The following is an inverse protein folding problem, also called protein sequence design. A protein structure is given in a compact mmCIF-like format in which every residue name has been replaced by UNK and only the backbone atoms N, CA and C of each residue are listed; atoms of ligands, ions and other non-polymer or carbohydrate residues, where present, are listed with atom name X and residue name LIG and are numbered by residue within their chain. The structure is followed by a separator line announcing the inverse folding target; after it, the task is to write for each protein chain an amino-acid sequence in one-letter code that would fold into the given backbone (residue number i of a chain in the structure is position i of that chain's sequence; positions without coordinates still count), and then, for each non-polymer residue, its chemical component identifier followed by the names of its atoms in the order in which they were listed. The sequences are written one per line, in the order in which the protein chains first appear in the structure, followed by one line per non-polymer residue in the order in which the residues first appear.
data_IF_222360715579
#
_entry.id   IF_222360715579
#
_cell.length_a   1.000
_cell.length_b   1.000
_cell.length_c   1.000
_cell.angle_alpha   90.00
_cell.angle_beta   90.00
_cell.angle_gamma   90.00
#
_symmetry.space_group_name_H-M   'P 1'
#
loop_
_entity.id
_entity.type
_entity.pdbx_description
1 polymer ?
#
# COMPACT_ATOMS: atom_id res chain seq x y z
N UNK A 1 -50.39 -0.88 8.31
CA UNK A 1 -49.49 0.29 7.97
C UNK A 1 -48.11 -0.35 8.45
N UNK A 2 -47.42 -1.43 8.16
CA UNK A 2 -46.08 -2.19 8.49
C UNK A 2 -45.40 -2.03 7.16
N UNK A 3 -44.38 -1.45 6.49
CA UNK A 3 -43.28 -1.53 5.52
C UNK A 3 -42.24 -2.08 6.14
N UNK A 4 -42.60 -3.70 5.53
CA UNK A 4 -41.18 -4.24 5.83
C UNK A 4 -40.02 -3.53 4.25
N UNK A 5 -38.95 -3.25 4.97
CA UNK A 5 -38.06 -3.08 3.60
C UNK A 5 -37.14 -4.40 3.69
N UNK A 6 -36.88 -4.67 2.36
CA UNK A 6 -36.56 -5.75 1.93
C UNK A 6 -34.81 -5.78 2.25
N UNK A 7 -34.71 -6.95 3.44
CA UNK A 7 -33.20 -7.66 3.21
C UNK A 7 -32.46 -8.11 1.84
N UNK A 8 -31.64 -7.37 1.36
CA UNK A 8 -30.53 -7.68 0.76
C UNK A 8 -30.18 -8.64 1.02
N UNK A 9 -29.89 -9.62 0.40
CA UNK A 9 -29.15 -10.99 0.91
C UNK A 9 -27.35 -10.68 -0.03
N UNK A 10 -26.52 -10.76 0.51
CA UNK A 10 -25.39 -10.37 -0.01
C UNK A 10 -25.40 -11.17 -1.11
N UNK A 11 -25.04 -11.06 -2.32
CA UNK A 11 -24.68 -12.05 -3.07
C UNK A 11 -23.28 -13.07 -3.20
N UNK A 12 -23.62 -14.57 -3.16
CA UNK A 12 -22.93 -15.72 -3.16
C UNK A 12 -21.34 -15.11 -3.85
N UNK A 13 -20.22 -15.03 -3.39
CA UNK A 13 -19.35 -15.44 -4.23
C UNK A 13 -19.06 -16.27 -5.28
N UNK A 14 -18.88 -16.12 -6.90
CA UNK A 14 -18.75 -17.17 -7.25
C UNK A 14 -17.82 -18.51 -7.14
N UNK A 15 -18.34 -19.11 -6.30
CA UNK A 15 -17.21 -20.28 -6.44
C UNK A 15 -16.75 -20.92 -7.42
N UNK A 16 -16.59 -21.22 -8.23
CA UNK A 16 -15.81 -21.54 -9.46
C UNK A 16 -15.97 -21.18 -10.61
N UNK A 17 -14.67 -20.12 -11.34
CA UNK A 17 -14.57 -19.73 -12.84
C UNK A 17 -14.54 -21.37 -13.65
N UNK A 18 -15.29 -21.43 -14.03
CA UNK A 18 -15.98 -22.32 -15.20
C UNK A 18 -14.52 -22.77 -16.17
N UNK A 19 -14.21 -23.81 -15.74
CA UNK A 19 -13.01 -24.25 -16.67
C UNK A 19 -12.91 -24.34 -18.12
N UNK A 20 -14.08 -23.83 -18.54
CA UNK A 20 -14.27 -23.67 -20.74
C UNK A 20 -13.63 -22.01 -20.45
N UNK A 21 -13.75 -21.02 -19.65
CA UNK A 21 -12.85 -19.75 -19.93
C UNK A 21 -11.02 -19.41 -19.65
N UNK A 22 -10.76 -20.68 -19.13
CA UNK A 22 -8.90 -20.58 -19.28
C UNK A 22 -8.45 -21.00 -20.02
N UNK A 23 -9.18 -21.94 -21.52
CA UNK A 23 -8.41 -22.26 -22.70
C UNK A 23 -8.55 -21.46 -23.73
N UNK A 24 -9.21 -20.33 -23.46
CA UNK A 24 -9.12 -18.89 -24.61
C UNK A 24 -8.44 -17.71 -24.09
N UNK A 25 -7.58 -18.00 -22.70
CA UNK A 25 -6.37 -16.95 -22.24
C UNK A 25 -5.22 -16.77 -23.13
N UNK A 26 -4.87 -15.82 -23.36
CA UNK A 26 -3.05 -15.76 -24.42
C UNK A 26 -2.25 -15.69 -23.37
N UNK A 27 -1.33 -17.18 -23.58
CA UNK A 27 -0.67 -17.98 -21.87
C UNK A 27 0.09 -16.45 -21.17
N UNK A 28 0.14 -15.78 -21.78
CA UNK A 28 1.31 -13.99 -21.30
C UNK A 28 0.07 -13.54 -20.80
N UNK A 29 -1.59 -13.78 -20.90
CA UNK A 29 -2.01 -12.92 -19.71
C UNK A 29 -2.07 -13.73 -18.30
N UNK A 30 -2.38 -14.92 -18.11
CA UNK A 30 -2.35 -15.74 -16.89
C UNK A 30 -0.81 -15.31 -15.82
N UNK A 31 -0.34 -15.79 -16.95
CA UNK A 31 1.31 -15.22 -16.52
C UNK A 31 1.50 -13.58 -15.41
N UNK A 32 0.50 -12.90 -16.21
CA UNK A 32 0.87 -11.65 -15.69
C UNK A 32 0.49 -11.38 -14.89
N UNK A 33 -0.86 -12.30 -14.31
CA UNK A 33 -2.00 -12.02 -13.24
C UNK A 33 -1.31 -12.81 -11.84
N UNK A 34 -0.34 -14.12 -12.98
CA UNK A 34 0.12 -14.89 -11.28
C UNK A 34 1.62 -14.17 -10.72
N UNK A 35 2.07 -13.21 -11.24
CA UNK A 35 3.28 -12.01 -10.95
C UNK A 35 2.95 -11.41 -10.23
N UNK A 36 1.77 -10.68 -10.12
CA UNK A 36 0.78 -9.88 -9.07
C UNK A 36 0.94 -10.60 -7.55
N UNK A 37 0.81 -11.43 -7.51
CA UNK A 37 0.49 -12.42 -6.25
C UNK A 37 2.07 -12.53 -5.53
N UNK A 38 2.26 -12.01 -4.15
CA UNK A 38 3.15 -12.10 -3.43
C UNK A 38 4.02 -11.10 -2.64
N UNK A 39 5.13 -11.00 -2.59
CA UNK A 39 6.00 -9.92 -2.02
C UNK A 39 6.83 -9.99 -2.42
N UNK A 40 8.26 -9.24 -2.62
CA UNK A 40 9.63 -8.76 -2.63
C UNK A 40 10.30 -9.68 -1.85
N UNK A 41 9.73 -9.93 -0.61
CA UNK A 41 10.51 -10.71 0.40
C UNK A 41 9.96 -11.97 0.80
N UNK A 42 8.74 -12.75 0.07
CA UNK A 42 7.81 -13.51 0.51
C UNK A 42 7.94 -14.37 -1.32
N UNK A 43 8.58 -15.93 -0.70
CA UNK A 43 8.45 -16.90 -1.70
C UNK A 43 6.66 -17.33 -1.58
N UNK A 44 6.00 -17.86 -2.87
CA UNK A 44 4.98 -18.82 -2.75
C UNK A 44 4.45 -19.21 -1.75
N UNK A 45 5.74 -20.57 -1.43
CA UNK A 45 5.23 -21.17 -0.20
C UNK A 45 5.05 -20.97 1.00
N UNK A 46 5.56 -19.24 1.34
CA UNK A 46 5.58 -18.88 2.37
C UNK A 46 4.29 -17.97 2.38
N UNK A 47 3.34 -18.01 1.85
CA UNK A 47 2.57 -17.22 1.63
C UNK A 47 0.94 -17.56 2.45
N UNK A 48 0.95 -18.98 2.75
CA UNK A 48 0.05 -19.39 3.71
C UNK A 48 0.32 -19.14 5.09
N UNK A 49 1.67 -19.18 5.53
CA UNK A 49 1.62 -18.75 6.82
C UNK A 49 1.48 -17.37 7.20
N UNK A 50 2.45 -16.88 6.78
CA UNK A 50 2.56 -15.17 6.20
C UNK A 50 1.28 -14.46 6.90
N UNK A 51 0.39 -15.04 5.87
CA UNK A 51 -1.34 -14.61 5.41
C UNK A 51 -1.73 -15.16 7.39
N UNK A 52 -1.21 -16.14 7.99
CA UNK A 52 -1.83 -16.50 9.19
C UNK A 52 -1.45 -15.90 10.16
N UNK A 53 0.29 -15.72 10.07
CA UNK A 53 0.39 -14.66 11.10
C UNK A 53 0.06 -13.49 11.23
N UNK A 54 0.01 -12.47 10.05
CA UNK A 54 -0.99 -10.99 9.81
C UNK A 54 -2.24 -11.39 9.81
N UNK A 55 -3.28 -12.45 9.74
CA UNK A 55 -4.13 -13.00 10.41
C UNK A 55 -4.85 -12.84 11.76
N UNK A 56 -3.17 -13.48 12.65
CA UNK A 56 -3.36 -13.22 14.10
C UNK A 56 -3.11 -12.04 14.59
N UNK A 57 -2.09 -11.33 14.09
CA UNK A 57 -1.68 -9.98 14.43
C UNK A 57 -3.08 -8.81 14.49
N UNK A 58 -3.76 -9.45 13.08
CA UNK A 58 -4.43 -8.08 12.81
C UNK A 58 -6.09 -8.57 12.16
N UNK A 59 -5.94 -9.03 11.08
CA UNK A 59 -6.87 -9.44 10.15
C UNK A 59 -8.30 -10.49 10.93
N UNK A 60 -8.05 -11.60 12.24
CA UNK A 60 -9.12 -11.84 12.54
C UNK A 60 -9.29 -10.96 14.26
N UNK A 61 -9.00 -10.23 14.36
CA UNK A 61 -9.28 -9.21 15.16
C UNK A 61 -10.59 -8.39 15.12
N UNK A 62 -11.56 -8.32 15.77
CA UNK A 62 -12.88 -7.63 15.76
C UNK A 62 -12.78 -6.05 15.40
N UNK A 63 -13.02 -5.54 14.22
CA UNK A 63 -12.32 -4.65 13.47
C UNK A 63 -12.31 -3.39 14.57
N UNK A 64 -13.41 -3.22 15.46
CA UNK A 64 -13.28 -2.30 16.37
C UNK A 64 -12.39 -2.00 17.27
N UNK A 65 -11.60 -2.99 17.35
CA UNK A 65 -9.91 -3.56 18.47
C UNK A 65 -8.83 -3.47 17.20
N UNK A 66 -8.83 -3.56 16.02
CA UNK A 66 -8.12 -2.97 15.05
C UNK A 66 -7.13 -2.39 15.40
N UNK A 67 -5.75 -1.88 15.45
CA UNK A 67 -5.05 -1.31 15.41
C UNK A 67 -4.44 -0.96 14.50
N UNK A 68 -4.07 -0.31 12.93
CA UNK A 68 -3.08 -0.28 12.01
C UNK A 68 -2.06 -0.62 12.29
N UNK A 69 -1.50 0.13 13.53
CA UNK A 69 -0.27 0.24 14.06
C UNK A 69 0.74 -1.13 15.03
N UNK A 70 -0.35 -2.25 14.72
CA UNK A 70 0.26 -3.41 15.33
C UNK A 70 0.12 -4.28 13.95
N UNK A 71 -0.65 -3.76 12.98
CA UNK A 71 -0.36 -4.41 11.44
C UNK A 71 1.29 -4.10 11.22
N UNK A 72 1.53 -2.55 10.95
CA UNK A 72 2.76 -2.22 10.64
C UNK A 72 3.74 -3.06 11.29
N UNK A 73 3.76 -3.05 13.01
CA UNK A 73 4.61 -4.40 13.78
C UNK A 73 4.52 -5.53 12.94
N UNK A 74 3.25 -5.52 13.16
CA UNK A 74 4.06 -7.32 12.37
C UNK A 74 4.18 -7.48 11.31
N UNK A 75 4.20 -6.32 10.26
CA UNK A 75 5.18 -6.05 9.29
C UNK A 75 6.26 -6.11 9.27
N UNK A 76 6.73 -5.28 10.32
CA UNK A 76 8.30 -5.10 10.54
C UNK A 76 8.70 -5.92 11.40
N UNK A 77 8.32 -6.87 12.02
CA UNK A 77 8.48 -8.20 12.62
C UNK A 77 9.39 -8.82 11.17
N UNK A 78 8.21 -9.24 10.62
CA UNK A 78 8.81 -9.99 8.86
C UNK A 78 10.01 -9.42 8.25
N UNK A 79 9.79 -7.89 8.16
CA UNK A 79 10.99 -7.46 6.88
C UNK A 79 12.22 -7.15 7.85
N UNK A 80 12.44 -7.11 9.05
CA UNK A 80 13.05 -7.02 9.64
C UNK A 80 13.79 -8.97 10.10
N UNK A 81 13.24 -9.62 10.29
CA UNK A 81 13.57 -11.26 9.99
C UNK A 81 14.24 -11.22 8.96
N UNK A 82 13.61 -11.27 7.64
CA UNK A 82 13.97 -11.26 6.49
C UNK A 82 15.41 -10.62 6.39
N UNK A 83 15.64 -9.19 6.82
CA UNK A 83 16.84 -8.28 6.62
C UNK A 83 17.86 -9.12 7.43
N UNK A 84 17.54 -9.89 8.09
CA UNK A 84 18.62 -10.22 9.44
C UNK A 84 18.66 -11.73 9.04
N UNK A 85 17.99 -12.52 8.50
CA UNK A 85 18.31 -13.71 8.24
C UNK A 85 17.93 -14.71 7.72
N UNK A 86 17.12 -14.10 5.83
CA UNK A 86 16.94 -14.36 4.80
C UNK A 86 17.48 -13.43 3.74
N UNK A 87 17.84 -12.15 3.76
CA UNK A 87 18.42 -11.35 3.09
C UNK A 87 18.67 -11.10 1.62
N UNK A 88 19.41 -12.66 1.31
CA UNK A 88 19.61 -13.17 0.46
C UNK A 88 18.91 -13.93 -0.55
N UNK A 89 17.40 -14.05 0.02
CA UNK A 89 16.54 -14.84 -0.64
C UNK A 89 15.47 -14.38 -0.51
N UNK A 90 13.92 -14.73 -0.85
CA UNK A 90 13.08 -14.67 -0.07
C UNK A 90 12.59 -15.27 1.45
N UNK A 91 11.32 -14.93 2.25
CA UNK A 91 11.08 -15.81 3.52
C UNK A 91 9.93 -16.91 2.41
N UNK A 92 10.37 -18.61 3.29
CA UNK A 92 10.22 -19.32 2.53
C UNK A 92 9.12 -20.38 3.66
N UNK A 93 8.48 -21.83 3.71
CA UNK A 93 8.15 -22.49 4.48
C UNK A 93 9.27 -22.86 5.60
N UNK A 94 10.33 -23.30 5.51
CA UNK A 94 11.28 -23.34 6.23
C UNK A 94 11.05 -22.23 7.38
N UNK A 95 11.29 -20.94 7.27
CA UNK A 95 10.97 -19.94 8.11
C UNK A 95 9.95 -20.37 9.34
N UNK A 96 8.97 -20.72 9.11
CA UNK A 96 7.82 -21.30 9.71
C UNK A 96 8.08 -21.43 11.47
N UNK A 97 9.32 -22.46 10.95
CA UNK A 97 9.45 -22.80 12.73
C UNK A 97 9.99 -21.58 13.40
N UNK A 98 10.85 -21.52 12.80
CA UNK A 98 10.89 -20.08 13.87
C UNK A 98 9.98 -18.95 14.50
N UNK A 99 8.89 -18.61 13.41
CA UNK A 99 8.02 -17.97 13.85
C UNK A 99 6.97 -18.67 14.90
N UNK A 100 6.63 -20.40 14.75
CA UNK A 100 6.06 -20.84 15.60
C UNK A 100 6.61 -20.80 16.88
N UNK A 101 7.93 -20.89 17.19
CA UNK A 101 8.56 -20.91 18.37
C UNK A 101 8.53 -19.71 19.18
N UNK A 102 8.76 -18.41 17.89
CA UNK A 102 8.30 -17.31 18.93
C UNK A 102 6.73 -17.03 19.64
N UNK A 103 6.10 -17.12 18.57
CA UNK A 103 4.66 -16.15 18.84
C UNK A 103 3.49 -17.66 19.12
N UNK A 104 4.28 -18.92 18.49
CA UNK A 104 2.94 -20.17 18.64
C UNK A 104 1.99 -20.09 20.63
N UNK A 105 2.81 -19.91 21.34
CA UNK A 105 2.54 -20.11 22.66
C UNK A 105 1.49 -19.16 23.23
N UNK A 106 1.95 -17.72 22.58
CA UNK A 106 0.99 -16.41 22.92
C UNK A 106 -0.08 -16.52 21.94
N UNK A 107 -0.25 -17.09 20.86
CA UNK A 107 -1.29 -17.18 19.47
C UNK A 107 -2.34 -18.19 20.89
N UNK A 108 -2.19 -19.04 21.11
CA UNK A 108 -3.28 -20.23 21.81
C UNK A 108 -3.05 -19.83 23.31
N UNK A 109 -2.94 -18.75 24.52
CA UNK A 109 -3.37 -18.43 25.62
C UNK A 109 -4.47 -17.30 25.14
N UNK A 110 -5.18 -17.49 25.69
CA UNK A 110 -6.43 -16.96 26.09
C UNK A 110 -6.61 -15.59 26.60
N UNK A 111 -5.68 -15.38 27.80
CA UNK A 111 -5.59 -15.16 28.75
C UNK A 111 -5.21 -13.03 28.29
N UNK A 112 -4.89 -13.06 27.64
CA UNK A 112 -4.13 -11.31 26.94
C UNK A 112 -5.12 -11.29 25.58
N UNK A 113 -5.69 -12.20 25.12
CA UNK A 113 -6.10 -11.68 23.77
C UNK A 113 -7.08 -12.86 23.30
N UNK A 114 -8.10 -12.98 22.30
CA UNK A 114 -8.68 -13.92 21.82
C UNK A 114 -8.30 -15.19 21.29
N UNK A 115 -8.19 -16.51 21.52
CA UNK A 115 -7.54 -17.44 21.11
C UNK A 115 -7.67 -17.64 19.59
N UNK A 116 -6.27 -17.48 18.82
CA UNK A 116 -5.96 -17.69 17.95
C UNK A 116 -5.51 -15.96 16.75
N UNK A 117 -5.43 -15.03 17.79
CA UNK A 117 -5.01 -13.84 17.74
C UNK A 117 -3.59 -13.60 18.39
N UNK A 118 -2.60 -12.46 18.44
CA UNK A 118 -1.98 -11.97 19.16
C UNK A 118 -2.09 -10.73 19.62
N UNK A 119 -1.84 -10.19 20.45
CA UNK A 119 -1.98 -8.51 21.59
C UNK A 119 -0.75 -7.99 20.88
N UNK A 120 -0.75 -6.49 21.07
CA UNK A 120 0.47 -6.18 21.07
C UNK A 120 1.19 -6.05 21.78
N UNK A 121 1.38 -6.91 22.84
CA UNK A 121 2.06 -7.23 23.88
C UNK A 121 3.02 -8.40 23.68
N UNK A 122 1.95 -9.11 22.85
CA UNK A 122 2.72 -10.70 22.38
C UNK A 122 3.20 -10.66 20.94
N UNK A 123 2.53 -9.50 20.46
CA UNK A 123 3.47 -9.45 19.33
C UNK A 123 5.15 -8.50 19.39
N UNK A 124 5.51 -8.09 20.44
CA UNK A 124 6.48 -7.36 20.90
C UNK A 124 7.51 -8.49 22.16
N UNK A 125 6.71 -9.23 22.62
CA UNK A 125 7.44 -10.29 23.27
C UNK A 125 7.70 -11.44 22.22
N UNK A 126 7.38 -11.98 21.31
CA UNK A 126 7.21 -12.89 20.58
C UNK A 126 8.71 -12.47 19.45
N UNK A 127 8.14 -10.89 19.24
CA UNK A 127 9.49 -10.52 18.63
C UNK A 127 10.68 -10.29 18.99
N UNK A 128 10.76 -10.07 20.21
CA UNK A 128 12.09 -9.93 21.47
C UNK A 128 12.59 -11.65 21.20
N UNK A 129 11.68 -13.07 21.42
CA UNK A 129 12.53 -13.92 21.70
C UNK A 129 13.01 -14.46 19.73
N UNK A 130 12.44 -13.61 18.67
CA UNK A 130 12.54 -14.11 17.55
C UNK A 130 13.73 -13.37 16.82
N UNK A 131 14.06 -11.66 17.22
CA UNK A 131 14.89 -11.05 16.88
C UNK A 131 15.74 -10.37 17.94
N UNK A 132 15.68 -10.44 19.11
CA UNK A 132 16.26 -10.40 20.17
C UNK A 132 15.67 -9.11 21.06
N UNK A 133 16.12 -8.93 21.79
CA UNK A 133 15.44 -7.92 23.21
C UNK A 133 15.19 -6.15 23.03
N UNK A 134 16.32 -5.99 21.94
CA UNK A 134 16.80 -5.04 21.54
C UNK A 134 15.17 -4.49 20.53
N UNK A 135 14.93 -5.50 19.66
CA UNK A 135 13.96 -5.23 18.71
C UNK A 135 12.39 -4.09 19.40
N UNK A 136 11.98 -4.19 20.21
CA UNK A 136 10.94 -3.25 20.94
C UNK A 136 11.61 -1.79 20.92
N UNK A 137 12.89 -1.27 21.30
CA UNK A 137 13.08 -0.39 21.41
C UNK A 137 13.80 0.38 19.86
N UNK A 138 13.68 -0.90 18.85
CA UNK A 138 14.38 -0.12 18.25
C UNK A 138 13.22 0.15 16.86
N UNK A 139 12.31 -0.08 17.22
CA UNK A 139 11.06 -0.10 16.21
C UNK A 139 9.76 1.21 16.72
N UNK A 140 10.01 1.54 17.99
CA UNK A 140 9.89 3.16 18.78
C UNK A 140 10.50 4.04 18.37
N UNK A 141 11.90 3.16 17.63
CA UNK A 141 13.15 4.52 17.41
C UNK A 141 13.16 5.14 15.80
N UNK A 142 12.86 6.23 15.81
CA UNK A 142 12.96 6.37 14.12
C UNK A 142 14.05 6.94 13.47
N UNK A 143 15.01 7.22 14.88
CA UNK A 143 16.02 6.70 14.19
C UNK A 143 16.77 5.61 13.82
N UNK A 144 16.09 4.41 14.48
CA UNK A 144 16.11 3.00 14.23
C UNK A 144 16.00 2.25 13.58
N UNK A 145 14.63 3.20 12.50
CA UNK A 145 13.42 2.51 12.13
C UNK A 145 13.47 2.94 10.80
N UNK A 146 13.01 2.07 9.25
CA UNK A 146 13.04 2.70 8.27
C UNK A 146 12.69 1.88 6.86
N UNK A 147 12.20 1.48 6.05
CA UNK A 147 11.86 0.97 5.21
C UNK A 147 11.19 0.18 5.90
N UNK A 148 10.14 0.02 6.73
CA UNK A 148 9.67 -0.96 7.25
C UNK A 148 10.94 -1.75 8.28
N UNK A 149 12.02 -1.69 8.27
CA UNK A 149 13.07 -2.73 8.81
C UNK A 149 13.27 -1.66 10.26
N UNK A 150 13.20 -2.51 11.53
CA UNK A 150 13.99 -2.07 12.81
C UNK A 150 14.93 -2.61 13.05
N UNK A 151 16.41 -1.31 12.99
CA UNK A 151 17.88 -1.66 13.21
C UNK A 151 18.29 -1.71 14.62
N UNK A 152 19.12 -2.38 14.99
CA UNK A 152 19.54 -2.61 16.20
C UNK A 152 20.99 -1.48 16.95
N UNK A 153 20.97 -0.60 15.54
CA UNK A 153 21.67 1.09 15.82
C UNK A 153 21.17 1.96 14.65
N UNK A 154 21.63 3.04 14.73
CA UNK A 154 21.23 4.04 14.04
C UNK A 154 22.54 4.02 12.58
N UNK A 155 23.53 3.07 12.98
CA UNK A 155 24.43 2.99 12.29
C UNK A 155 24.36 2.04 11.27
N UNK A 156 23.71 1.20 11.74
CA UNK A 156 23.10 -0.55 10.93
C UNK A 156 22.30 0.22 10.14
N UNK A 157 21.23 0.95 10.48
CA UNK A 157 20.60 1.76 9.58
C UNK A 157 21.05 2.09 8.21
N UNK A 158 21.96 2.88 8.86
CA UNK A 158 22.53 3.81 7.92
C UNK A 158 23.07 3.01 6.72
N UNK A 159 23.68 1.74 7.31
CA UNK A 159 24.39 0.98 6.27
C UNK A 159 23.28 0.04 5.83
N UNK A 160 22.14 0.67 5.65
CA UNK A 160 20.74 -0.46 4.94
C UNK A 160 21.43 -0.67 3.38
N UNK A 161 21.69 -1.93 2.79
CA UNK A 161 21.63 -2.40 1.41
C UNK A 161 20.42 -2.40 0.92
N UNK A 162 20.31 -1.46 0.31
CA UNK A 162 18.62 -1.77 -0.70
C UNK A 162 18.66 -2.47 -2.04
N UNK A 163 20.31 -3.08 -2.22
CA UNK A 163 20.89 -3.68 -3.16
C UNK A 163 19.72 -5.15 -3.24
N UNK A 164 19.72 -5.86 -1.65
CA UNK A 164 19.40 -6.84 -1.19
C UNK A 164 18.10 -6.66 -1.69
N UNK A 165 16.84 -6.59 -1.34
CA UNK A 165 15.60 -6.17 -1.53
C UNK A 165 15.60 -6.36 -3.12
N UNK A 166 15.97 -5.49 -3.63
CA UNK A 166 16.15 -5.04 -4.97
C UNK A 166 16.49 -6.29 -6.11
N UNK A 167 17.66 -7.24 -5.49
CA UNK A 167 17.39 -8.13 -6.32
C UNK A 167 16.89 -9.81 -6.09
N UNK A 168 15.80 -9.23 -5.27
CA UNK A 168 14.47 -10.17 -5.42
C UNK A 168 13.30 -9.11 -6.11
N UNK A 169 13.53 -8.29 -6.46
CA UNK A 169 12.33 -7.82 -7.13
C UNK A 169 12.37 -8.32 -8.68
N UNK A 170 11.15 -8.79 -9.61
CA UNK A 170 10.96 -8.39 -10.70
C UNK A 170 10.43 -7.35 -11.36
N UNK A 171 11.47 -6.69 -11.03
CA UNK A 171 11.05 -5.30 -12.07
C UNK A 171 10.64 -4.88 -13.60
N UNK A 172 9.33 -5.04 -14.28
CA UNK A 172 8.62 -4.71 -15.46
C UNK A 172 9.76 -3.56 -15.91
N UNK A 173 9.71 -3.17 -16.98
CA UNK A 173 9.46 -1.83 -17.53
C UNK A 173 8.63 -1.12 -17.08
N UNK A 174 8.99 0.32 -17.53
CA UNK A 174 7.86 1.38 -16.99
C UNK A 174 6.49 1.08 -17.79
N UNK A 175 5.06 1.80 -17.57
CA UNK A 175 4.57 1.14 -18.16
C UNK A 175 3.36 2.42 -18.26
N UNK A 176 3.89 4.20 -18.87
CA UNK A 176 2.91 4.70 -18.82
C UNK A 176 1.99 4.93 -20.04
N UNK A 177 0.76 5.57 -19.90
CA UNK A 177 -0.31 5.43 -20.70
C UNK A 177 0.06 5.38 -21.82
N UNK A 178 -0.72 5.02 -23.30
CA UNK A 178 -0.37 4.88 -24.36
C UNK A 178 -1.65 4.76 -25.11
N UNK A 179 -2.47 4.57 -24.68
CA UNK A 179 -3.63 4.99 -25.40
C UNK A 179 -4.24 6.21 -25.81
N UNK A 180 -4.94 6.68 -26.68
CA UNK A 180 -5.42 8.36 -26.80
C UNK A 180 -6.22 9.01 -26.24
N UNK A 181 -5.96 10.18 -24.80
CA UNK A 181 -6.32 10.92 -24.40
C UNK A 181 -7.56 10.84 -24.34
N UNK A 182 -8.57 10.19 -25.51
CA UNK A 182 -9.75 10.54 -25.47
C UNK A 182 -10.28 8.92 -24.65
N UNK A 183 -9.45 7.84 -24.78
CA UNK A 183 -9.66 6.33 -24.23
C UNK A 183 -9.43 6.14 -22.87
N UNK A 184 -8.61 6.89 -22.65
CA UNK A 184 -7.93 7.15 -21.21
C UNK A 184 -8.54 7.27 -20.24
N UNK A 185 -8.81 6.61 -18.78
CA UNK A 185 -9.57 6.47 -17.71
C UNK A 185 -8.73 7.71 -16.67
N UNK A 186 -9.96 8.85 -16.28
CA UNK A 186 -9.62 10.31 -15.77
C UNK A 186 -10.01 9.84 -14.57
N UNK A 187 -9.27 10.08 -13.54
CA UNK A 187 -10.20 10.17 -12.06
C UNK A 187 -9.32 11.31 -10.88
N UNK A 188 -9.97 11.13 -10.03
CA UNK A 188 -9.66 11.71 -8.96
C UNK A 188 -10.33 11.39 -7.43
N UNK A 189 -10.06 11.44 -5.89
CA UNK A 189 -10.11 10.77 -5.24
C UNK A 189 -10.74 12.05 -4.17
N UNK A 190 -11.60 11.63 -3.40
CA UNK A 190 -11.65 13.14 -2.27
C UNK A 190 -10.32 13.03 -1.73
N UNK A 191 -10.45 14.72 -1.79
CA UNK A 191 -9.28 15.24 -0.80
C UNK A 191 -9.01 15.04 1.03
N UNK A 192 -7.65 14.53 1.34
CA UNK A 192 -7.62 15.00 3.20
C UNK A 192 -6.92 16.05 3.47
N UNK A 193 -7.73 16.53 4.23
CA UNK A 193 -7.02 17.96 4.86
C UNK A 193 -5.91 17.28 6.19
N UNK A 194 -4.85 18.18 5.91
CA UNK A 194 -3.99 17.66 6.55
C UNK A 194 -3.68 19.52 7.74
N UNK A 195 -2.72 19.08 8.28
CA UNK A 195 -2.56 20.34 9.08
C UNK A 195 -1.32 21.09 8.88
N UNK A 196 -0.79 20.61 8.14
CA UNK A 196 0.69 21.74 7.60
C UNK A 196 1.11 20.97 6.27
N UNK A 197 1.58 21.55 5.59
CA UNK A 197 2.05 21.53 3.85
C UNK A 197 3.34 21.08 4.12
N UNK A 198 4.13 21.71 4.95
CA UNK A 198 5.33 21.40 5.37
C UNK A 198 5.99 20.06 5.60
N UNK A 199 4.92 20.07 7.34
CA UNK A 199 5.06 18.49 7.43
C UNK A 199 4.79 17.57 6.43
N UNK A 200 3.80 17.36 5.44
CA UNK A 200 3.40 16.61 4.48
C UNK A 200 4.50 16.56 3.40
N UNK A 201 5.04 17.73 3.53
CA UNK A 201 6.44 17.59 1.91
C UNK A 201 7.19 16.89 3.06
N UNK A 202 8.17 17.13 4.07
CA UNK A 202 8.87 16.74 4.96
C UNK A 202 8.41 15.33 5.14
N UNK A 203 7.35 14.62 5.13
CA UNK A 203 6.92 13.30 5.46
C UNK A 203 7.09 12.63 4.40
N UNK A 204 6.44 12.90 3.05
CA UNK A 204 6.22 12.51 1.58
C UNK A 204 8.07 12.40 1.03
N UNK A 205 8.71 13.80 1.25
CA UNK A 205 10.42 13.51 1.06
C UNK A 205 11.19 12.94 1.62
N UNK A 206 10.70 12.02 2.46
CA UNK A 206 11.88 10.42 3.19
C UNK A 206 10.90 9.62 2.75
N UNK A 207 11.68 8.65 1.97
CA UNK A 207 10.58 7.45 1.40
C UNK A 207 11.02 6.27 2.42
N UNK A 208 11.90 6.49 3.08
CA UNK A 208 12.18 5.35 4.16
C UNK A 208 10.89 5.09 5.59
N UNK A 209 9.92 6.51 5.52
CA UNK A 209 8.87 6.40 6.82
C UNK A 209 8.20 6.09 6.07
N UNK A 210 7.62 6.28 4.33
CA UNK A 210 6.36 5.57 4.06
C UNK A 210 5.80 4.05 4.39
N UNK A 211 6.26 3.17 4.75
CA UNK A 211 5.74 2.18 5.43
C UNK A 211 5.12 2.46 6.64
N UNK A 212 5.60 3.44 7.35
CA UNK A 212 4.65 4.13 8.61
C UNK A 212 3.42 4.64 8.40
N UNK A 213 3.31 4.84 7.05
CA UNK A 213 1.92 5.25 6.82
C UNK A 213 0.91 4.43 5.99
N UNK A 214 1.32 3.13 5.95
CA UNK A 214 0.88 2.03 5.67
C UNK A 214 -1.06 1.95 6.37
N UNK A 215 -1.52 1.34 5.54
CA UNK A 215 -3.23 1.08 5.61
C UNK A 215 -3.36 -0.32 6.31
N UNK A 216 -5.14 -0.69 6.64
CA UNK A 216 -5.20 -1.86 6.57
C UNK A 216 -5.38 -2.23 4.89
N UNK A 217 -5.25 -1.55 3.88
CA UNK A 217 -5.76 -2.29 2.90
C UNK A 217 -4.47 -1.94 1.89
N UNK A 218 -3.18 -1.51 2.33
CA UNK A 218 -1.92 -1.31 1.56
C UNK A 218 -0.89 -0.82 1.86
N UNK A 219 0.03 -1.01 1.65
CA UNK A 219 1.11 0.06 1.75
C UNK A 219 2.54 0.12 0.94
N UNK A 220 3.14 1.17 0.96
CA UNK A 220 4.17 1.39 -0.23
C UNK A 220 5.22 0.92 0.17
N UNK A 221 6.13 0.21 -0.14
CA UNK A 221 7.57 -0.13 0.38
C UNK A 221 8.82 0.43 -0.49
N UNK A 222 9.64 1.71 0.23
CA UNK A 222 10.79 1.97 -0.54
C UNK A 222 11.90 0.52 -1.43
N UNK A 223 11.97 1.20 -2.36
CA UNK A 223 12.86 -0.20 -3.18
C UNK A 223 14.68 0.43 -3.12
N UNK A 224 14.25 1.94 -3.79
CA UNK A 224 15.98 2.13 -4.12
C UNK A 224 16.36 3.40 -2.85
N UNK A 225 17.81 3.61 -2.88
CA UNK A 225 18.39 4.54 -2.05
C UNK A 225 17.79 5.75 -2.75
N UNK A 226 18.00 6.88 -2.04
CA UNK A 226 18.08 8.36 -2.23
C UNK A 226 16.51 9.07 -2.45
N UNK A 227 16.10 10.09 -2.44
CA UNK A 227 15.18 11.08 -2.28
C UNK A 227 14.11 10.22 -3.16
N UNK A 228 12.89 11.48 -3.47
CA UNK A 228 11.16 11.07 -3.81
C UNK A 228 11.50 10.88 -5.25
N UNK A 229 12.54 11.38 -5.79
CA UNK A 229 12.36 11.26 -7.76
C UNK A 229 13.29 9.91 -8.19
N UNK A 230 12.86 9.50 -9.01
CA UNK A 230 13.23 7.77 -9.57
C UNK A 230 12.78 6.54 -8.57
N UNK A 231 12.07 7.48 -7.14
CA UNK A 231 11.93 6.05 -5.88
C UNK A 231 11.23 5.10 -6.82
N UNK A 232 11.44 3.84 -6.59
CA UNK A 232 10.90 3.04 -6.90
C UNK A 232 9.61 2.10 -5.50
N UNK A 233 8.76 2.30 -5.15
CA UNK A 233 8.05 1.67 -4.10
C UNK A 233 7.64 0.42 -4.94
N UNK A 234 7.61 -0.89 -3.64
CA UNK A 234 6.44 -2.06 -4.39
C UNK A 234 5.18 -1.64 -3.83
N UNK A 235 4.24 -1.84 -3.93
CA UNK A 235 2.61 -1.29 -3.82
C UNK A 235 1.92 -2.34 -3.07
N UNK A 236 2.26 -2.99 -1.82
CA UNK A 236 1.20 -4.18 -1.69
C UNK A 236 -0.44 -3.95 -1.54
N UNK A 237 -1.42 -4.32 -1.64
CA UNK A 237 -2.94 -4.04 -1.86
C UNK A 237 -3.64 -5.21 -1.01
N UNK A 238 -3.93 -5.37 0.16
CA UNK A 238 -4.92 -6.34 0.23
C UNK A 238 -6.49 -5.93 -0.01
N UNK A 239 -7.51 -7.14 -0.53
CA UNK A 239 -8.29 -7.32 -1.00
C UNK A 239 -9.29 -7.90 0.30
N UNK A 240 -10.62 -7.87 0.65
CA UNK A 240 -11.35 -8.50 1.15
C UNK A 240 -10.94 -8.73 2.64
N UNK A 241 -10.51 -7.62 3.26
CA UNK A 241 -9.96 -7.13 4.55
C UNK A 241 -11.51 -7.70 5.86
N UNK A 242 -12.61 -7.19 5.35
CA UNK A 242 -13.84 -7.37 6.04
C UNK A 242 -13.86 -8.73 6.41
N UNK A 243 -13.86 -9.69 5.79
CA UNK A 243 -14.38 -10.74 6.04
C UNK A 243 -12.83 -11.54 6.81
N UNK A 244 -12.14 -10.50 7.27
CA UNK A 244 -10.81 -11.79 7.81
C UNK A 244 -10.28 -12.59 6.97
N UNK A 245 -10.17 -12.53 5.83
CA UNK A 245 -9.09 -13.46 4.51
C UNK A 245 -8.60 -12.72 3.56
N UNK A 246 -7.80 -12.02 4.20
CA UNK A 246 -6.99 -10.55 3.13
C UNK A 246 -6.30 -11.31 2.16
N UNK A 247 -6.33 -11.05 0.93
CA UNK A 247 -5.87 -11.32 -0.76
C UNK A 247 -5.21 -10.06 -0.36
N UNK A 248 -3.40 -10.22 -0.59
CA UNK A 248 -2.73 -9.63 -0.84
C UNK A 248 -1.89 -10.22 -2.33
N UNK A 249 -2.29 -8.85 -3.12
CA UNK A 249 -1.67 -8.56 -4.54
C UNK A 249 -0.59 -6.93 -4.28
N UNK A 250 0.15 -7.46 -5.01
CA UNK A 250 1.91 -6.62 -5.72
C UNK A 250 1.64 -5.94 -6.66
N UNK A 251 2.08 -4.69 -7.33
CA UNK A 251 2.60 -3.69 -8.33
C UNK A 251 3.53 -2.96 -7.72
N UNK A 252 4.64 -2.13 -8.58
CA UNK A 252 5.54 -1.40 -8.59
C UNK A 252 5.18 -0.06 -9.88
N UNK A 253 5.64 1.01 -8.85
CA UNK A 253 5.80 2.34 -9.44
C UNK A 253 6.73 2.48 -9.30
N UNK A 254 7.11 3.63 -9.59
CA UNK A 254 8.08 4.65 -10.34
C UNK A 254 8.14 6.09 -9.59
N UNK A 255 8.51 7.01 -8.94
CA UNK A 255 8.08 8.11 -9.20
C UNK A 255 8.84 8.71 -10.34
N UNK A 256 8.42 9.09 -11.51
CA UNK A 256 8.82 9.73 -12.72
C UNK A 256 9.03 11.41 -13.06
N UNK A 257 8.17 11.73 -11.94
CA UNK A 257 7.98 13.16 -12.22
C UNK A 257 8.11 14.11 -11.09
N UNK A 258 8.72 14.94 -10.38
CA UNK A 258 8.27 15.25 -9.03
C UNK A 258 8.04 17.65 -9.27
N UNK A 259 7.31 17.79 -8.81
CA UNK A 259 7.16 19.33 -9.26
C UNK A 259 7.01 20.01 -7.90
N UNK A 260 7.62 21.11 -7.73
CA UNK A 260 7.58 21.46 -6.20
C UNK A 260 7.45 22.98 -6.40
N UNK A 261 7.48 24.03 -5.48
CA UNK A 261 7.41 25.71 -5.25
C UNK A 261 8.34 25.84 -5.73
N UNK A 262 10.39 25.34 -5.61
CA UNK A 262 11.21 25.71 -6.31
C UNK A 262 11.47 25.80 -7.75
N UNK A 263 10.32 25.32 -8.21
CA UNK A 263 10.37 25.40 -9.74
C UNK A 263 8.93 26.13 -9.74
N UNK A 264 8.77 27.32 -9.98
CA UNK A 264 6.88 27.84 -9.92
C UNK A 264 6.36 27.74 -11.81
N UNK A 265 7.56 28.12 -12.67
CA UNK A 265 6.99 27.64 -13.65
C UNK A 265 6.81 26.05 -14.03
N UNK A 266 7.40 25.08 -13.66
CA UNK A 266 7.27 23.60 -14.04
C UNK A 266 6.25 23.15 -13.00
N UNK A 267 5.62 23.69 -12.04
CA UNK A 267 4.83 23.52 -11.33
C UNK A 267 3.30 23.82 -11.86
N UNK A 268 3.59 24.96 -12.42
CA UNK A 268 2.14 26.17 -12.87
C UNK A 268 1.86 24.65 -14.11
N UNK A 269 2.71 24.71 -15.01
CA UNK A 269 2.97 24.24 -16.37
C UNK A 269 2.39 22.21 -15.76
N UNK A 270 2.73 21.77 -15.17
CA UNK A 270 1.78 20.45 -14.39
C UNK A 270 0.60 20.66 -14.22
N UNK A 271 0.31 21.66 -12.84
CA UNK A 271 -1.21 21.50 -12.81
C UNK A 271 -1.97 22.24 -13.95
N UNK A 272 -1.26 23.07 -15.24
CA UNK A 272 -2.12 23.19 -16.02
C UNK A 272 -2.64 22.13 -16.98
N UNK A 273 -1.40 21.41 -17.28
CA UNK A 273 -1.68 19.93 -18.15
C UNK A 273 -2.85 18.97 -17.51
N UNK A 274 -2.53 18.79 -16.18
CA UNK A 274 -3.18 17.78 -15.16
C UNK A 274 -5.14 17.97 -15.32
N UNK A 275 -5.45 19.81 -15.28
CA UNK A 275 -6.36 20.37 -15.10
C UNK A 275 -7.15 20.53 -16.45
N UNK A 276 -6.08 20.93 -17.73
CA UNK A 276 -7.12 20.73 -18.84
C UNK A 276 -7.39 18.98 -19.24
N UNK A 277 -6.26 18.44 -18.84
CA UNK A 277 -7.06 16.83 -18.82
C UNK A 277 -8.46 16.46 -17.92
N UNK A 278 -8.49 16.58 -17.27
CA UNK A 278 -9.35 16.44 -16.66
C UNK A 278 -10.74 17.20 -16.76
N UNK A 279 -10.47 18.48 -17.51
CA UNK A 279 -11.93 19.28 -17.40
C UNK A 279 -12.25 18.81 -18.95
N UNK A 280 -11.33 18.00 -19.74
CA UNK A 280 -11.68 17.52 -20.97
C UNK A 280 -12.10 16.10 -21.53
N UNK A 281 -11.61 15.70 -20.57
CA UNK A 281 -11.79 13.44 -20.18
C UNK A 281 -11.67 13.18 -19.24
N UNK A 282 -12.50 13.67 -18.02
CA UNK A 282 -12.86 13.46 -16.75
C UNK A 282 -14.18 13.07 -16.33
N UNK A 283 -15.09 13.25 -17.62
CA UNK A 283 -16.53 12.81 -17.57
C UNK A 283 -17.17 13.17 -16.21
N UNK A 284 -17.18 14.40 -15.99
CA UNK A 284 -17.64 14.58 -14.46
C UNK A 284 -16.91 14.94 -13.48
N UNK A 285 -15.44 14.25 -13.27
CA UNK A 285 -14.15 13.90 -11.96
C UNK A 285 -14.17 15.11 -11.85
N UNK A 286 -13.94 15.90 -10.41
CA UNK A 286 -13.87 17.03 -9.94
C UNK A 286 -12.54 17.59 -10.31
N UNK A 287 -12.15 18.69 -10.06
CA UNK A 287 -10.77 19.13 -10.59
C UNK A 287 -9.62 18.61 -9.66
N UNK A 288 -8.71 18.48 -9.85
CA UNK A 288 -7.55 17.94 -8.90
C UNK A 288 -6.88 19.23 -7.45
N UNK A 289 -7.08 20.40 -8.04
CA UNK A 289 -7.58 21.50 -7.35
C UNK A 289 -8.33 22.19 -7.47
N UNK A 290 -9.10 22.52 -6.53
CA UNK A 290 -10.60 23.13 -6.33
C UNK A 290 -10.31 24.82 -7.15
N UNK A 291 -11.05 24.88 -7.73
CA UNK A 291 -11.15 26.55 -7.98
C UNK A 291 -10.63 27.93 -7.28
N UNK A 292 -10.02 28.45 -7.41
CA UNK A 292 -9.30 29.17 -6.58
C UNK A 292 -8.24 28.86 -5.89
N UNK A 293 -8.06 27.36 -5.49
CA UNK A 293 -7.01 26.69 -4.54
C UNK A 293 -5.64 27.43 -5.65
N UNK A 294 -4.72 26.91 -4.85
CA UNK A 294 -3.38 27.24 -4.84
C UNK A 294 -2.60 25.75 -4.72
N UNK A 295 -1.91 25.40 -5.83
CA UNK A 295 -0.67 24.46 -6.12
C UNK A 295 0.13 24.56 -5.14
N UNK A 296 0.58 23.38 -4.60
CA UNK A 296 2.15 23.12 -3.86
C UNK A 296 3.09 22.11 -3.89
N UNK A 297 2.69 20.73 -4.40
CA UNK A 297 3.40 19.70 -4.68
C UNK A 297 2.87 18.72 -5.49
N UNK A 298 3.93 18.49 -6.55
CA UNK A 298 2.62 17.47 -7.35
C UNK A 298 3.86 16.27 -8.17
N UNK A 299 3.59 14.78 -7.97
CA UNK A 299 4.23 13.81 -8.07
C UNK A 299 3.60 12.80 -9.10
N UNK A 300 4.20 12.38 -10.38
CA UNK A 300 3.83 11.03 -10.90
C UNK A 300 4.52 9.53 -10.55
N UNK A 301 3.57 8.92 -9.87
CA UNK A 301 4.09 7.34 -9.58
C UNK A 301 3.71 6.59 -10.97
N UNK A 302 4.50 6.25 -11.65
CA UNK A 302 4.18 5.08 -13.07
C UNK A 302 4.53 4.02 -12.73
N UNK A 303 3.25 3.33 -13.03
CA UNK A 303 3.33 1.51 -13.16
C UNK A 303 4.99 1.21 -13.67
N UNK A 304 4.66 -0.06 -13.26
CA UNK A 304 5.29 -1.00 -14.10
C UNK A 304 4.72 -2.08 -14.74
N UNK A 305 5.02 -2.48 -15.94
CA UNK A 305 4.27 -3.51 -16.34
C UNK A 305 4.34 -4.86 -15.70
N UNK A 306 3.61 -4.84 -15.12
CA UNK A 306 2.68 -6.08 -14.59
C UNK A 306 1.98 -5.44 -12.97
N UNK A 307 1.56 -4.04 -13.19
CA UNK A 307 0.41 -3.82 -11.90
C UNK A 307 -0.86 -3.73 -12.22
N UNK A 308 -1.27 -3.73 -11.34
CA UNK A 308 -2.85 -4.41 -11.27
C UNK A 308 -3.88 -3.65 -11.75
N UNK A 309 -3.18 -2.40 -12.21
CA UNK A 309 -4.21 -1.01 -12.88
C UNK A 309 -3.72 -1.25 -14.54
N UNK A 310 -2.92 -1.94 -14.79
CA UNK A 310 -2.11 -1.55 -16.02
C UNK A 310 -1.42 -0.46 -16.59
N UNK A 311 -1.15 0.30 -17.53
CA UNK A 311 -0.83 1.26 -17.72
C UNK A 311 -1.06 2.65 -17.61
N UNK A 312 -0.18 3.42 -16.34
CA UNK A 312 -0.80 4.73 -16.03
C UNK A 312 0.12 5.28 -14.80
N UNK A 313 -0.27 6.74 -14.45
CA UNK A 313 0.14 7.64 -13.26
C UNK A 313 -1.16 7.25 -12.08
N UNK A 314 -0.80 7.26 -11.21
CA UNK A 314 -1.30 8.03 -10.09
C UNK A 314 -0.34 9.07 -9.95
N UNK A 315 -1.03 10.36 -9.09
CA UNK A 315 -0.31 11.46 -8.82
C UNK A 315 -1.03 11.93 -7.04
N UNK A 316 0.13 12.45 -7.02
CA UNK A 316 -0.15 13.04 -5.53
C UNK A 316 -0.11 14.46 -5.44
N UNK A 317 -1.37 14.97 -4.91
CA UNK A 317 -1.46 16.66 -5.56
C UNK A 317 -1.08 16.78 -3.99
N UNK A 318 -0.42 18.15 -3.50
CA UNK A 318 -0.78 18.76 -2.14
C UNK A 318 -1.06 20.38 -3.00
N UNK A 319 -2.12 21.25 -2.14
CA UNK A 319 -2.55 22.19 -2.17
C UNK A 319 -3.09 22.83 -1.29
N UNK A 320 -3.49 24.58 -1.12
CA UNK A 320 -3.95 25.10 -0.27
C UNK A 320 -5.46 25.66 -1.11
N UNK A 321 -6.46 25.41 -0.03
CA UNK A 321 -7.61 25.95 -0.46
C UNK A 321 -8.18 26.54 0.68
N UNK A 322 -9.35 27.78 0.82
CA UNK A 322 -9.93 28.70 1.62
C UNK A 322 -8.78 28.31 3.11
N UNK A 323 -7.76 28.90 3.04
CA UNK A 323 -6.38 28.63 4.19
C UNK A 323 -6.30 27.66 4.54
N UNK A 324 -6.66 26.33 4.11
CA UNK A 324 -6.79 24.91 4.80
C UNK A 324 -5.26 24.38 3.32
N UNK A 325 -4.62 23.39 4.08
CA UNK A 325 -4.31 22.69 3.28
C UNK A 325 -4.82 21.02 2.97
N UNK A 326 -4.42 20.25 1.71
CA UNK A 326 -5.23 19.00 1.40
C UNK A 326 -4.18 18.37 0.67
N UNK A 327 -4.40 17.31 0.64
CA UNK A 327 -3.38 16.17 0.03
C UNK A 327 -4.78 15.64 -1.24
N UNK A 328 -4.40 15.26 -2.22
CA UNK A 328 -5.26 14.46 -3.34
C UNK A 328 -4.45 13.48 -3.78
N UNK A 329 -5.00 11.98 -4.12
CA UNK A 329 -5.05 11.44 -5.16
C UNK A 329 -5.42 11.77 -6.91
N UNK A 330 -4.89 11.80 -7.80
CA UNK A 330 -5.30 12.19 -9.17
C UNK A 330 -4.99 10.73 -10.26
N UNK A 331 -5.59 9.82 -10.63
CA UNK A 331 -5.09 8.53 -11.45
C UNK A 331 -5.37 8.83 -12.81
N UNK A 332 -4.59 8.80 -13.92
CA UNK A 332 -4.94 8.41 -15.55
C UNK A 332 -4.48 6.75 -15.44
N UNK A 333 -5.30 5.64 -16.47
CA UNK A 333 -4.75 5.03 -16.65
C UNK A 333 -5.44 4.44 -18.09
N UNK A 334 -4.38 3.85 -19.19
CA UNK A 334 -4.96 2.90 -19.86
C UNK A 334 -6.49 1.85 -19.94
N UNK A 335 -7.60 1.46 -20.51
CA UNK A 335 -8.64 0.74 -20.67
C UNK A 335 -8.00 -0.68 -19.82
N UNK A 336 -8.38 -0.94 -18.93
CA UNK A 336 -7.90 -2.57 -18.80
C UNK A 336 -8.38 -3.50 -19.22
N UNK A 337 -7.15 -4.40 -19.69
CA UNK A 337 -7.74 -6.03 -20.38
C UNK A 337 -9.13 -6.27 -19.65
N UNK A 338 -9.95 -6.75 -20.42
CA UNK A 338 -11.27 -7.54 -19.89
C UNK A 338 -11.27 -8.00 -18.08
N UNK A 339 -9.77 -9.12 -18.27
CA UNK A 339 -9.66 -9.71 -17.23
C UNK A 339 -9.55 -9.39 -16.08
N UNK A 340 -8.61 -8.06 -15.90
CA UNK A 340 -8.08 -7.17 -15.24
C UNK A 340 -9.31 -6.31 -14.85
N UNK A 341 -10.31 -5.66 -15.65
CA UNK A 341 -11.34 -5.06 -15.29
C UNK A 341 -12.03 -5.71 -14.58
N UNK A 342 -12.14 -6.87 -14.82
CA UNK A 342 -12.96 -8.16 -13.79
C UNK A 342 -12.92 -7.75 -12.58
N UNK A 343 -11.99 -8.59 -12.29
CA UNK A 343 -10.41 -8.37 -11.03
C UNK A 343 -11.03 -7.38 -9.81
N UNK A 344 -10.92 -6.02 -10.76
CA UNK A 344 -10.54 -4.96 -10.41
C UNK A 344 -11.72 -4.21 -10.13
N UNK A 345 -13.11 -4.48 -10.59
CA UNK A 345 -14.16 -4.35 -10.85
C UNK A 345 -15.06 -4.98 -9.20
N UNK A 346 -14.23 -6.26 -8.93
CA UNK A 346 -14.82 -7.21 -7.64
C UNK A 346 -14.10 -6.73 -6.39
N UNK A 347 -12.84 -6.54 -6.40
CA UNK A 347 -11.88 -6.58 -5.07
C UNK A 347 -10.98 -5.26 -5.13
N UNK A 348 -10.60 -4.86 -6.38
CA UNK A 348 -10.13 -3.76 -6.19
C UNK A 348 -9.95 -2.24 -6.16
N UNK A 349 -10.94 -2.04 -6.90
CA UNK A 349 -11.78 -0.87 -7.04
C UNK A 349 -12.18 -0.05 -5.36
N UNK A 350 -12.79 -0.90 -4.74
CA UNK A 350 -13.06 -0.05 -3.38
C UNK A 350 -12.02 -0.52 -2.49
N UNK A 351 -11.02 -1.31 -2.42
CA UNK A 351 -9.93 -1.15 -1.86
C UNK A 351 -8.77 0.15 -2.58
N UNK A 352 -8.86 0.49 -3.66
CA UNK A 352 -8.26 1.78 -4.17
C UNK A 352 -8.64 2.67 -3.75
N UNK A 353 -10.08 2.82 -3.64
CA UNK A 353 -11.16 4.39 -3.46
C UNK A 353 -10.49 4.34 -1.95
N UNK A 354 -10.51 3.36 -1.34
CA UNK A 354 -10.52 3.64 0.14
C UNK A 354 -9.10 3.63 0.84
N UNK A 355 -7.82 3.34 -0.09
CA UNK A 355 -6.86 3.25 0.16
C UNK A 355 -6.43 5.08 -0.10
N UNK A 356 -6.50 5.45 -1.02
CA UNK A 356 -6.46 6.93 -1.46
C UNK A 356 -7.54 8.59 -0.72
N UNK A 357 -8.35 7.41 0.24
CA UNK A 357 -9.23 8.52 1.10
C UNK A 357 -10.44 8.32 0.83
N UNK A 358 -11.40 7.64 -0.12
CA UNK A 358 -12.72 7.77 -0.08
C UNK A 358 -13.17 7.05 1.40
N UNK A 359 -14.51 7.24 0.98
CA UNK A 359 -15.13 7.06 2.39
C UNK A 359 -15.12 6.59 3.84
N UNK A 360 -13.86 8.22 4.08
CA UNK A 360 -13.34 8.80 5.41
C UNK A 360 -13.27 7.75 6.20
N UNK A 361 -12.92 6.61 6.25
CA UNK A 361 -12.22 5.33 6.88
C UNK A 361 -10.84 5.53 7.26
N UNK A 362 -10.41 5.93 7.97
CA UNK A 362 -8.86 6.78 8.49
C UNK A 362 -8.07 5.35 8.15
N UNK A 363 -8.58 4.02 8.64
CA UNK A 363 -8.08 2.59 8.80
C UNK A 363 -7.21 2.20 7.47
N UNK A 364 -8.63 2.30 6.71
CA UNK A 364 -8.31 1.96 5.06
C UNK A 364 -7.66 2.94 4.54
N UNK A 365 -7.35 4.32 5.00
CA UNK A 365 -6.97 4.82 3.91
C UNK A 365 -5.18 5.37 4.26
N UNK A 366 -4.41 5.22 3.01
CA UNK A 366 -2.94 6.10 3.32
C UNK A 366 -3.46 7.96 3.98
N UNK A 367 -3.61 8.36 2.87
CA UNK A 367 -3.60 9.43 3.07
C UNK A 367 -4.18 10.08 4.32
N UNK A 368 -5.56 9.15 5.30
CA UNK A 368 -5.68 9.72 6.47
C UNK A 368 -4.33 9.43 7.48
N UNK A 369 -4.26 8.12 6.96
CA UNK A 369 -2.64 7.57 7.73
C UNK A 369 -1.34 8.58 8.22
N UNK A 370 -1.35 9.38 6.89
CA UNK A 370 -0.25 10.25 6.81
C UNK A 370 -0.49 11.33 7.63
N UNK A 371 -1.59 11.44 7.94
CA UNK A 371 -2.27 12.94 8.49
C UNK A 371 -2.40 12.73 9.58
N UNK A 372 -2.47 11.32 10.09
CA UNK A 372 -2.09 11.04 11.60
C UNK A 372 -0.61 10.75 11.98
N UNK A 373 -0.04 10.60 11.55
CA UNK A 373 1.87 10.79 11.48
C UNK A 373 2.13 11.79 11.70
N UNK A 374 1.79 12.49 10.63
CA UNK A 374 2.11 14.70 10.56
C UNK A 374 1.27 14.79 11.33
N UNK A 375 0.62 14.96 12.32
CA UNK A 375 -0.60 15.78 12.99
C UNK A 375 0.00 15.38 14.58
N UNK A 376 0.68 13.96 14.91
CA UNK A 376 0.82 13.30 16.30
C UNK A 376 2.24 14.04 16.64
#
# INVERSE_FOLDING_TARGET
MSDDAPSAIPAELPEHLEDEQLDRAPRSSVLRFARMTGSSIAARDAAPWLTDFLNAAYYRCDVGAREVDDLRLAFAILTTYWYRKASERRLHLTDLSAFHRAFGAGRFDAGSSARGTLSREQLLEGAGRLLGDWFAGAYADDERRGWGIAFPTADERAGYDHGRRMALVALGELTPERAALEEQVWHTYPPVEVPSADAVIAALTRPETWPDYASETGRFTPLRAGGLLAQTFEIEVAAGTESGRPIFTRGYVTITRLVTPDDPETLAAYFAELEDGLERYGEDEPRAVPGGGTPLVGFDLTTHAGHFMGSGHNRLVLFEDAGRTWVRAAGTWDPMPWQVSAAYKVAGREAQQAFWGQGGVARLSMLHQLVLCVGA
#
